data_IF_594133515351
#
_entry.id   IF_594133515351
#
_cell.length_a   1.000
_cell.length_b   1.000
_cell.length_c   1.000
_cell.angle_alpha   90.00
_cell.angle_beta   90.00
_cell.angle_gamma   90.00
#
_symmetry.space_group_name_H-M   'P 1'
#
loop_
_entity.id
_entity.type
_entity.pdbx_description
1 polymer ?
#
# COMPACT_ATOMS: atom_id res chain seq x y z
N UNK A 1 -8.43 12.57 24.17
CA UNK A 1 -8.37 13.07 23.05
C UNK A 1 -9.30 14.42 22.38
N UNK A 2 -10.40 14.06 22.50
CA UNK A 2 -11.06 15.51 22.26
C UNK A 2 -10.66 16.99 23.13
N UNK A 3 -10.56 16.94 24.68
CA UNK A 3 -10.41 17.92 25.07
C UNK A 3 -9.49 17.96 26.56
N UNK A 4 -8.24 16.87 26.24
CA UNK A 4 -7.18 16.99 26.61
C UNK A 4 -5.88 17.02 25.78
N UNK A 5 -4.76 17.09 26.43
CA UNK A 5 -3.74 17.01 25.62
C UNK A 5 -3.58 15.65 25.30
N UNK A 6 -1.91 14.60 25.15
CA UNK A 6 -1.61 13.65 23.97
C UNK A 6 -0.87 13.22 25.38
N UNK A 7 0.00 11.78 24.88
CA UNK A 7 0.94 11.24 25.50
C UNK A 7 0.87 11.57 27.34
N UNK A 8 2.34 12.25 27.54
CA UNK A 8 2.50 12.65 28.90
C UNK A 8 1.35 13.82 29.51
N UNK A 9 0.62 14.23 28.29
CA UNK A 9 -0.60 14.93 28.56
C UNK A 9 -1.75 14.68 28.33
N UNK A 10 -1.96 13.40 28.60
CA UNK A 10 -3.25 13.20 28.30
C UNK A 10 -4.30 13.15 29.39
N UNK A 11 -3.60 13.39 30.62
CA UNK A 11 -4.87 13.90 31.58
C UNK A 11 -4.83 15.84 32.03
N UNK A 12 -3.89 16.29 31.22
CA UNK A 12 -4.21 17.96 31.04
C UNK A 12 -5.17 18.29 29.94
N UNK A 13 -6.57 18.99 31.04
CA UNK A 13 -7.63 19.48 30.15
C UNK A 13 -7.17 20.60 29.87
N UNK A 14 -7.87 20.67 27.90
CA UNK A 14 -7.84 21.72 27.56
C UNK A 14 -8.64 22.60 27.54
N UNK A 15 -8.46 24.17 27.68
CA UNK A 15 -10.11 25.02 27.39
C UNK A 15 -10.30 24.94 26.08
N UNK A 16 -11.95 24.79 25.82
CA UNK A 16 -12.91 24.86 25.00
C UNK A 16 -11.73 26.05 23.55
N UNK A 17 -11.41 27.01 23.84
CA UNK A 17 -11.43 28.13 23.21
C UNK A 17 -10.05 27.60 22.41
N UNK A 18 -9.48 26.54 23.05
CA UNK A 18 -7.71 26.38 22.53
C UNK A 18 -7.84 25.02 21.68
N UNK A 19 -9.07 24.41 21.64
CA UNK A 19 -8.92 23.09 21.29
C UNK A 19 -8.52 23.33 19.41
N UNK A 20 -8.38 24.26 18.74
CA UNK A 20 -8.55 24.58 17.51
C UNK A 20 -6.89 24.36 17.75
N UNK A 21 -6.39 25.16 18.33
CA UNK A 21 -4.63 25.61 18.44
C UNK A 21 -4.20 24.28 18.72
N UNK A 22 -4.70 23.74 19.42
CA UNK A 22 -4.60 22.02 20.02
C UNK A 22 -4.25 21.22 18.49
N UNK A 23 -5.29 21.13 18.21
CA UNK A 23 -5.70 20.14 16.70
C UNK A 23 -4.45 20.46 15.29
N UNK A 24 -4.32 21.96 15.43
CA UNK A 24 -2.98 22.81 14.61
C UNK A 24 -1.32 22.06 15.08
N UNK A 25 -1.13 22.75 16.23
CA UNK A 25 -0.20 22.24 16.82
C UNK A 25 0.48 20.69 16.91
N UNK A 26 -0.99 19.76 16.96
CA UNK A 26 -0.71 18.45 16.67
C UNK A 26 -0.18 17.88 15.41
N UNK A 27 -0.65 18.45 14.32
CA UNK A 27 0.07 18.32 13.27
C UNK A 27 1.03 18.71 12.93
N UNK A 28 1.25 20.25 13.17
CA UNK A 28 2.87 20.90 13.47
C UNK A 28 3.85 20.26 13.76
N UNK A 29 3.50 19.65 15.28
CA UNK A 29 4.76 18.95 16.20
C UNK A 29 5.22 17.61 15.63
N UNK A 30 4.32 16.87 14.90
CA UNK A 30 4.21 15.27 14.35
C UNK A 30 4.67 15.65 13.05
N UNK A 31 4.46 16.66 12.23
CA UNK A 31 5.62 16.86 10.89
C UNK A 31 7.33 16.98 10.87
N UNK A 32 7.45 15.47 11.36
CA UNK A 32 8.75 15.58 11.51
C UNK A 32 9.46 15.01 10.75
N UNK A 33 8.94 14.38 9.53
CA UNK A 33 9.60 13.37 8.72
C UNK A 33 10.83 13.55 8.48
N UNK A 34 11.52 12.68 7.67
CA UNK A 34 13.38 13.48 6.90
C UNK A 34 13.37 12.42 5.37
N UNK A 35 14.19 12.52 5.13
CA UNK A 35 15.00 12.24 3.35
C UNK A 35 13.94 12.65 2.23
N UNK A 36 13.95 11.58 1.45
CA UNK A 36 13.14 12.08 0.08
C UNK A 36 11.66 11.68 0.32
N UNK A 37 11.39 12.48 -0.13
CA UNK A 37 9.83 12.32 -0.01
C UNK A 37 9.59 10.61 -0.80
N UNK A 38 8.16 10.23 -0.93
CA UNK A 38 7.52 9.36 -1.04
C UNK A 38 6.91 9.54 -2.22
N UNK A 39 7.12 8.64 -3.20
CA UNK A 39 6.67 8.63 -4.86
C UNK A 39 5.16 8.85 -4.93
N UNK A 40 4.55 9.43 -5.68
CA UNK A 40 3.26 9.62 -6.22
C UNK A 40 2.33 9.37 -6.20
N UNK A 41 2.68 7.65 -6.37
CA UNK A 41 1.51 6.38 -6.27
C UNK A 41 1.61 5.80 -5.35
N UNK A 42 2.63 5.54 -4.01
CA UNK A 42 2.49 5.46 -2.58
C UNK A 42 1.71 6.76 -1.96
N UNK A 43 2.07 7.72 -2.15
CA UNK A 43 1.40 8.71 -1.87
C UNK A 43 -0.52 8.83 -2.14
N UNK A 44 -0.57 8.58 -3.28
CA UNK A 44 -2.17 8.38 -4.18
C UNK A 44 -2.79 7.06 -3.05
N UNK A 45 -2.10 6.13 -2.95
CA UNK A 45 -2.09 5.42 -2.18
C UNK A 45 -2.94 5.86 -0.38
N UNK A 46 -1.77 6.49 0.19
CA UNK A 46 -2.11 7.02 1.42
C UNK A 46 -3.27 7.61 1.63
N UNK A 47 -3.55 8.87 0.31
CA UNK A 47 -4.68 9.38 0.71
C UNK A 47 -5.75 8.75 -0.12
N UNK A 48 -5.59 7.87 -0.75
CA UNK A 48 -7.21 6.58 -1.15
C UNK A 48 -7.18 5.82 0.48
N UNK A 49 -6.74 5.26 0.98
CA UNK A 49 -6.82 4.46 2.33
C UNK A 49 -6.99 5.38 3.51
N UNK A 50 -6.72 6.23 3.43
CA UNK A 50 -7.45 7.28 4.47
C UNK A 50 -8.65 7.95 4.60
N UNK A 51 -8.73 8.05 3.31
CA UNK A 51 -10.34 8.63 3.07
C UNK A 51 -11.01 7.29 2.80
N UNK A 52 -10.69 6.74 2.17
CA UNK A 52 -11.57 5.02 2.62
C UNK A 52 -11.70 4.80 4.25
N UNK A 53 -10.87 5.18 5.35
CA UNK A 53 -11.05 4.86 6.75
C UNK A 53 -11.83 5.81 7.36
N UNK A 54 -11.69 7.06 7.09
CA UNK A 54 -12.49 8.45 7.32
C UNK A 54 -13.68 8.12 6.96
N UNK A 55 -14.17 7.85 5.67
CA UNK A 55 -15.54 7.80 5.41
C UNK A 55 -16.46 6.91 5.93
N UNK A 56 -15.75 5.83 6.93
CA UNK A 56 -16.39 5.04 8.17
C UNK A 56 -17.40 5.71 9.07
N UNK A 57 -17.09 6.98 9.51
CA UNK A 57 -18.05 7.84 9.83
C UNK A 57 -17.72 7.34 11.83
N UNK A 58 -16.53 6.71 12.18
CA UNK A 58 -16.00 6.42 13.47
C UNK A 58 -15.04 7.19 13.43
N UNK A 59 -14.31 8.16 13.27
CA UNK A 59 -13.11 8.64 13.42
C UNK A 59 -13.65 10.59 13.89
N UNK A 60 -14.84 10.63 13.90
CA UNK A 60 -14.99 12.16 14.28
C UNK A 60 -14.57 13.43 13.65
N UNK A 61 -14.55 13.34 12.57
CA UNK A 61 -14.01 14.27 11.67
C UNK A 61 -15.43 14.99 10.46
N UNK A 62 -15.32 15.88 10.65
CA UNK A 62 -16.43 16.35 9.51
C UNK A 62 -16.41 16.13 8.24
N UNK A 63 -17.41 16.10 7.67
CA UNK A 63 -17.68 15.20 6.42
C UNK A 63 -16.73 16.48 5.21
N UNK A 64 -16.93 18.16 5.40
CA UNK A 64 -16.09 18.85 4.55
C UNK A 64 -14.91 18.58 4.50
N UNK A 65 -13.91 17.87 5.70
CA UNK A 65 -12.24 17.38 5.48
C UNK A 65 -12.41 16.34 4.59
N UNK A 66 -13.60 15.24 4.65
CA UNK A 66 -13.12 14.15 4.12
C UNK A 66 -13.04 14.64 1.97
N UNK A 67 -14.60 15.56 2.36
CA UNK A 67 -14.73 15.90 0.60
C UNK A 67 -13.65 16.70 0.29
N UNK A 68 -12.95 17.49 1.02
CA UNK A 68 -11.47 18.19 0.86
C UNK A 68 -10.45 16.96 0.14
N UNK A 69 -10.15 16.53 1.21
CA UNK A 69 -9.17 14.88 1.09
C UNK A 69 -9.31 14.50 -0.29
N UNK A 70 -11.01 13.84 -0.78
CA UNK A 70 -11.50 13.92 -2.29
C UNK A 70 -10.74 14.41 -3.15
N UNK A 71 -11.40 15.85 -2.69
CA UNK A 71 -11.39 17.19 -4.10
C UNK A 71 -9.43 17.30 -4.21
N UNK A 72 -8.79 16.80 -3.52
CA UNK A 72 -7.61 16.98 -3.41
C UNK A 72 -6.47 15.87 -4.35
N UNK A 73 -7.40 14.58 -3.94
CA UNK A 73 -6.98 13.61 -4.45
C UNK A 73 -7.56 13.32 -6.18
N UNK A 74 -9.13 13.85 -6.41
CA UNK A 74 -9.46 14.26 -7.76
C UNK A 74 -8.14 14.95 -8.74
N UNK A 75 -8.35 16.03 -8.05
CA UNK A 75 -7.25 17.56 -8.79
C UNK A 75 -5.47 16.82 -8.98
N UNK A 76 -5.36 15.83 -8.36
CA UNK A 76 -3.58 15.38 -8.78
C UNK A 76 -2.93 16.29 -7.79
N UNK A 77 -3.30 16.51 -6.98
CA UNK A 77 -2.73 17.60 -5.58
C UNK A 77 -2.55 16.42 -4.21
N UNK A 78 -1.16 16.31 -4.33
CA UNK A 78 -0.58 15.43 -3.42
C UNK A 78 0.45 16.27 -2.90
N UNK A 79 -0.24 15.53 -1.18
CA UNK A 79 1.00 16.25 -0.05
C UNK A 79 2.77 15.75 -0.33
N UNK A 80 3.71 16.54 0.04
CA UNK A 80 5.29 15.87 -0.09
C UNK A 80 5.41 14.95 1.12
N UNK A 81 5.15 13.97 1.44
CA UNK A 81 6.00 12.95 3.01
C UNK A 81 7.45 12.27 2.48
N UNK A 82 7.92 12.87 3.35
CA UNK A 82 9.03 12.11 3.88
C UNK A 82 9.00 10.67 3.92
N UNK A 83 9.75 10.11 3.26
CA UNK A 83 9.90 8.66 3.47
C UNK A 83 10.47 8.38 4.76
N UNK A 84 11.10 8.68 5.51
CA UNK A 84 11.60 8.12 6.79
C UNK A 84 11.00 9.36 8.52
N UNK A 85 9.83 8.38 9.31
CA UNK A 85 9.74 9.46 9.92
C UNK A 85 8.04 8.63 10.72
N UNK A 86 7.58 7.10 10.30
CA UNK A 86 6.95 6.53 10.87
C UNK A 86 7.91 5.75 12.13
N UNK A 87 7.49 5.53 13.30
CA UNK A 87 7.61 4.21 14.19
C UNK A 87 6.90 3.04 14.77
N UNK A 88 5.69 3.53 14.09
CA UNK A 88 4.40 2.66 14.20
C UNK A 88 4.35 2.27 15.61
N UNK A 89 4.31 3.07 16.22
CA UNK A 89 4.57 3.60 17.85
C UNK A 89 2.66 3.99 17.69
N UNK A 90 1.44 3.81 17.96
CA UNK A 90 0.39 4.59 17.63
C UNK A 90 -0.31 4.54 15.90
N UNK A 91 0.24 4.07 15.38
CA UNK A 91 0.49 4.07 13.79
C UNK A 91 1.19 5.15 13.18
N UNK A 92 1.40 6.07 12.29
CA UNK A 92 1.84 6.43 11.10
C UNK A 92 1.76 7.96 11.02
N UNK A 93 2.25 8.44 12.52
CA UNK A 93 1.63 9.83 13.05
C UNK A 93 2.51 10.82 12.38
N UNK A 94 3.92 10.92 11.90
CA UNK A 94 4.95 12.02 11.18
C UNK A 94 4.74 11.66 10.02
N UNK A 95 4.64 10.71 8.97
CA UNK A 95 3.59 10.69 7.49
C UNK A 95 2.13 11.10 7.14
N UNK A 96 1.41 10.89 8.73
CA UNK A 96 0.11 11.47 8.29
C UNK A 96 0.31 12.69 8.62
N UNK A 97 0.91 13.25 9.70
CA UNK A 97 0.94 14.87 10.04
C UNK A 97 1.36 15.36 8.61
N UNK A 98 2.76 15.03 7.53
CA UNK A 98 2.99 15.77 6.46
C UNK A 98 1.84 15.68 5.75
N UNK A 99 0.79 14.81 5.82
CA UNK A 99 -0.35 14.69 4.58
C UNK A 99 -1.14 15.67 4.93
N UNK A 100 -1.39 15.64 6.85
CA UNK A 100 -2.33 16.62 6.82
C UNK A 100 -2.01 18.30 7.27
N UNK A 101 -1.29 18.48 7.16
CA UNK A 101 -0.18 20.05 6.79
C UNK A 101 -0.76 20.57 5.54
N UNK A 102 -0.91 20.06 4.61
CA UNK A 102 -1.69 20.17 3.25
C UNK A 102 -3.10 20.80 3.42
N UNK A 103 -3.86 20.29 4.50
CA UNK A 103 -5.17 20.92 4.57
C UNK A 103 -5.23 22.06 5.50
N UNK A 104 -4.20 22.47 6.15
CA UNK A 104 -4.02 23.33 6.80
C UNK A 104 -3.70 24.68 6.21
N UNK A 105 -3.06 24.38 5.25
CA UNK A 105 -2.28 25.23 4.32
C UNK A 105 -0.53 25.08 4.95
N UNK A 106 -0.21 24.48 5.22
CA UNK A 106 1.39 24.11 5.71
C UNK A 106 2.22 23.03 4.44
N UNK A 107 3.37 24.05 4.59
CA UNK A 107 4.02 22.71 4.01
C UNK A 107 3.81 22.20 2.40
N UNK A 108 4.25 21.42 1.87
CA UNK A 108 4.45 21.14 0.29
C UNK A 108 3.92 20.18 -0.31
N UNK A 109 3.06 20.53 -1.91
CA UNK A 109 2.45 19.64 -2.41
C UNK A 109 2.88 19.45 -3.82
N UNK A 110 2.47 18.56 -4.68
CA UNK A 110 2.97 18.36 -5.70
C UNK A 110 1.79 18.47 -6.49
N UNK A 111 1.85 18.47 -7.95
CA UNK A 111 0.65 19.12 -8.69
C UNK A 111 1.26 18.87 -10.30
N UNK A 112 1.15 17.83 -11.21
CA UNK A 112 1.45 17.14 -12.15
C UNK A 112 3.03 17.23 -12.42
N UNK A 113 3.78 17.20 -11.08
CA UNK A 113 5.26 16.93 -11.33
C UNK A 113 6.24 17.87 -11.03
N UNK A 114 5.25 18.90 -10.11
CA UNK A 114 5.56 20.22 -10.19
C UNK A 114 5.44 20.30 -8.38
N UNK A 115 6.53 20.97 -7.81
CA UNK A 115 6.45 21.35 -6.26
C UNK A 115 5.86 22.69 -6.14
N UNK A 116 4.64 22.51 -5.26
CA UNK A 116 4.12 23.79 -4.79
C UNK A 116 3.98 24.12 -3.27
N UNK A 117 3.79 25.49 -2.89
CA UNK A 117 3.37 25.23 -1.62
C UNK A 117 1.77 24.80 -1.09
N UNK A 118 1.69 24.48 -0.12
CA UNK A 118 -0.08 23.64 -0.32
C UNK A 118 -1.11 24.94 -0.24
N UNK A 119 -0.86 26.31 0.06
CA UNK A 119 -1.21 27.43 -0.36
C UNK A 119 -1.45 27.12 -1.96
N UNK A 120 -0.92 27.01 -2.52
CA UNK A 120 -1.02 27.03 -4.14
C UNK A 120 -1.94 25.82 -4.63
N UNK A 121 -1.43 24.87 -3.89
CA UNK A 121 -2.03 23.40 -3.95
C UNK A 121 -3.55 23.69 -4.29
N UNK A 122 -3.93 24.04 -2.87
CA UNK A 122 -5.31 23.89 -2.13
C UNK A 122 -6.09 25.02 -3.36
N UNK A 123 -5.41 26.03 -3.28
CA UNK A 123 -6.25 27.28 -4.30
C UNK A 123 -6.34 26.54 -6.34
N UNK A 124 -5.38 25.76 -6.33
CA UNK A 124 -5.68 25.14 -7.73
C UNK A 124 -6.77 24.24 -7.67
N UNK A 125 -6.81 23.59 -6.12
CA UNK A 125 -8.39 22.73 -6.40
C UNK A 125 -9.34 23.39 -6.48
N UNK A 126 -9.73 24.62 -5.96
CA UNK A 126 -10.54 25.13 -5.38
C UNK A 126 -11.28 25.57 -4.15
N UNK A 127 -9.67 24.78 -3.51
CA UNK A 127 -10.09 25.18 -1.79
C UNK A 127 -9.47 26.25 -0.75
N UNK A 128 -9.72 26.40 -0.03
CA UNK A 128 -8.52 27.41 1.01
C UNK A 128 -8.21 26.44 2.56
N UNK A 129 -7.01 26.49 2.92
CA UNK A 129 -6.88 26.10 4.03
C UNK A 129 -8.30 25.88 5.58
N UNK A 130 -8.15 24.86 6.00
CA UNK A 130 -9.25 24.47 6.48
C UNK A 130 -8.73 24.82 8.01
N UNK A 131 -9.31 25.25 9.20
CA UNK A 131 -9.16 25.43 10.45
C UNK A 131 -9.68 23.76 10.93
N UNK A 132 -8.88 22.86 12.04
CA UNK A 132 -9.37 22.10 12.30
C UNK A 132 -10.18 21.85 13.53
N UNK A 133 -11.13 20.95 13.64
CA UNK A 133 -12.14 21.00 14.61
C UNK A 133 -11.60 20.38 15.89
N UNK A 134 -12.30 20.11 16.92
CA UNK A 134 -11.89 19.69 18.37
C UNK A 134 -11.94 17.88 18.02
N UNK A 135 -10.34 16.68 18.01
CA UNK A 135 -10.34 15.69 17.68
C UNK A 135 -9.76 15.65 16.48
N UNK A 136 -10.22 16.55 15.25
CA UNK A 136 -9.96 16.35 13.48
C UNK A 136 -8.42 15.87 13.21
N UNK A 137 -7.52 17.03 13.91
CA UNK A 137 -6.11 16.85 13.90
C UNK A 137 -5.81 14.88 14.28
N UNK A 138 -6.25 14.53 15.13
CA UNK A 138 -5.93 13.04 15.68
C UNK A 138 -6.52 12.43 14.51
N UNK A 139 -7.79 12.55 14.60
CA UNK A 139 -8.45 11.66 13.53
C UNK A 139 -7.64 11.48 11.93
N UNK A 140 -6.89 12.26 11.76
CA UNK A 140 -5.91 13.20 10.48
C UNK A 140 -4.74 12.11 10.83
N UNK A 141 -3.93 11.80 12.21
CA UNK A 141 -3.23 11.56 12.15
C UNK A 141 -2.73 9.92 12.72
N UNK A 142 -3.75 9.94 13.16
CA UNK A 142 -3.95 8.44 13.39
C UNK A 142 -4.13 7.01 12.58
N UNK A 143 -3.60 6.39 12.59
CA UNK A 143 -3.95 5.34 11.65
C UNK A 143 -2.30 4.67 10.90
N UNK A 144 -2.61 3.41 10.32
CA UNK A 144 -1.39 2.80 9.47
C UNK A 144 -1.53 3.07 8.09
N UNK A 145 -2.26 3.95 7.49
CA UNK A 145 -1.85 4.16 6.24
C UNK A 145 -1.00 3.63 5.29
N UNK A 146 0.08 4.55 6.00
CA UNK A 146 1.47 4.17 5.31
C UNK A 146 1.87 3.50 5.14
N UNK A 147 2.06 2.07 6.21
CA UNK A 147 2.59 1.21 6.42
C UNK A 147 1.54 0.32 5.17
N UNK A 148 0.08 0.23 5.60
CA UNK A 148 -0.82 -0.22 4.60
C UNK A 148 -0.09 0.21 3.10
N UNK A 149 -0.18 1.53 2.69
CA UNK A 149 0.33 1.84 1.51
C UNK A 149 1.56 1.26 0.63
N UNK A 150 2.43 1.26 1.65
CA UNK A 150 4.07 0.70 0.74
C UNK A 150 3.59 -1.03 0.97
N UNK A 151 2.76 -1.34 2.21
CA UNK A 151 2.72 -2.68 1.96
C UNK A 151 1.89 -3.08 0.25
N UNK A 152 1.02 -2.06 0.09
CA UNK A 152 0.07 -3.04 -1.01
C UNK A 152 1.16 -2.24 -2.94
N UNK A 153 1.78 -1.07 -2.41
CA UNK A 153 2.61 -0.91 -3.48
C UNK A 153 4.03 -1.83 -3.56
N UNK A 154 4.64 -2.98 -2.29
CA UNK A 154 5.50 -3.70 -2.58
C UNK A 154 4.84 -5.14 -2.79
N UNK A 155 3.45 -5.75 -2.66
CA UNK A 155 2.85 -6.81 -3.52
C UNK A 155 2.31 -6.34 -4.67
N UNK A 156 1.91 -5.12 -4.91
CA UNK A 156 1.81 -4.97 -6.73
C UNK A 156 3.10 -5.13 -7.46
N UNK A 157 3.83 -4.65 -6.88
CA UNK A 157 5.32 -5.30 -7.62
C UNK A 157 5.92 -6.60 -7.43
N UNK A 158 5.44 -7.27 -6.24
CA UNK A 158 6.16 -8.49 -6.33
C UNK A 158 4.74 -9.53 -6.76
N UNK A 159 3.64 -8.96 -7.46
CA UNK A 159 2.96 -9.80 -8.19
C UNK A 159 3.72 -9.63 -10.09
N UNK A 160 4.11 -8.14 -10.39
CA UNK A 160 4.89 -8.21 -11.09
C UNK A 160 5.68 -8.88 -11.74
N UNK A 161 6.97 -9.04 -10.67
CA UNK A 161 7.75 -10.36 -10.62
C UNK A 161 7.75 -11.12 -10.80
N UNK A 162 6.32 -11.92 -9.93
CA UNK A 162 6.08 -13.41 -9.74
C UNK A 162 5.44 -13.57 -11.21
N UNK A 163 4.79 -12.84 -12.03
CA UNK A 163 4.62 -12.56 -13.14
C UNK A 163 5.39 -13.20 -14.60
N UNK A 164 6.20 -11.86 -14.49
CA UNK A 164 7.70 -12.11 -14.93
C UNK A 164 8.50 -13.30 -14.80
N UNK A 165 8.40 -13.70 -13.71
CA UNK A 165 9.20 -15.34 -13.43
C UNK A 165 8.63 -16.24 -14.19
N UNK A 166 7.36 -16.28 -13.89
CA UNK A 166 6.82 -17.42 -14.93
C UNK A 166 6.96 -17.31 -16.26
N UNK A 167 7.08 -16.88 -17.19
CA UNK A 167 7.11 -16.75 -18.34
C UNK A 167 8.59 -17.03 -18.59
N UNK A 168 9.87 -16.09 -17.47
CA UNK A 168 11.42 -16.85 -17.81
C UNK A 168 11.33 -17.88 -17.57
N UNK A 169 10.54 -18.90 -16.35
CA UNK A 169 10.64 -20.04 -15.97
C UNK A 169 10.26 -20.52 -17.24
N UNK A 170 9.23 -20.58 -17.79
CA UNK A 170 8.64 -21.30 -19.34
C UNK A 170 10.13 -20.81 -20.36
N UNK A 171 10.41 -20.00 -21.06
CA UNK A 171 11.43 -19.47 -21.74
C UNK A 171 12.86 -20.56 -21.40
N UNK A 172 13.29 -20.43 -20.34
CA UNK A 172 14.11 -21.25 -19.85
C UNK A 172 14.09 -23.04 -19.70
N UNK A 173 13.02 -23.76 -19.43
CA UNK A 173 12.48 -24.69 -20.04
C UNK A 173 12.60 -24.67 -21.47
N UNK A 174 12.17 -24.33 -22.28
CA UNK A 174 12.52 -24.45 -23.34
C UNK A 174 13.71 -23.35 -24.08
N UNK A 175 14.52 -22.97 -23.41
CA UNK A 175 15.63 -22.86 -24.13
C UNK A 175 17.11 -23.88 -23.54
N UNK A 176 16.60 -24.78 -22.59
CA UNK A 176 17.43 -25.84 -22.39
C UNK A 176 16.82 -27.35 -22.85
N UNK A 177 15.52 -27.38 -24.22
CA UNK A 177 14.71 -28.04 -24.56
C UNK A 177 14.57 -28.88 -23.32
N UNK A 178 13.87 -28.40 -22.02
CA UNK A 178 13.44 -29.20 -21.25
C UNK A 178 12.08 -29.99 -21.43
N UNK A 179 11.64 -31.33 -20.59
CA UNK A 179 10.86 -31.89 -20.32
C UNK A 179 9.63 -31.55 -19.74
N UNK A 180 8.34 -31.23 -20.33
CA UNK A 180 6.86 -30.36 -19.99
C UNK A 180 6.47 -31.71 -18.57
N UNK A 181 7.12 -33.45 -18.75
CA UNK A 181 6.66 -34.02 -17.87
C UNK A 181 6.50 -33.48 -16.64
N UNK A 182 6.98 -32.61 -15.91
CA UNK A 182 6.98 -32.33 -14.16
C UNK A 182 5.87 -31.61 -14.03
N UNK A 183 5.33 -31.40 -15.03
CA UNK A 183 4.05 -29.81 -15.13
C UNK A 183 2.52 -31.20 -15.23
N UNK A 184 2.94 -32.24 -15.18
CA UNK A 184 1.40 -33.20 -15.26
C UNK A 184 0.75 -32.92 -13.87
N UNK A 185 -0.47 -32.25 -14.04
CA UNK A 185 -1.38 -32.00 -12.87
C UNK A 185 -1.81 -32.81 -11.91
N UNK A 186 -1.71 -34.64 -12.23
CA UNK A 186 -1.65 -35.76 -11.31
C UNK A 186 -0.50 -35.19 -10.34
N UNK A 187 0.58 -35.07 -10.59
CA UNK A 187 1.33 -34.76 -9.89
C UNK A 187 1.27 -33.71 -8.66
N UNK A 188 0.69 -32.59 -9.10
CA UNK A 188 0.79 -31.25 -8.01
C UNK A 188 -0.57 -31.47 -7.32
N UNK A 189 -1.44 -32.21 -8.09
CA UNK A 189 -3.27 -32.69 -7.59
C UNK A 189 -2.43 -33.37 -6.36
N UNK A 190 -1.86 -34.79 -6.43
CA UNK A 190 -1.40 -35.74 -5.56
C UNK A 190 -0.58 -34.81 -4.08
N UNK A 191 0.41 -33.55 -4.40
CA UNK A 191 0.52 -32.81 -3.40
C UNK A 191 -0.57 -31.76 -2.39
N UNK A 192 -1.62 -31.12 -3.17
CA UNK A 192 -2.77 -30.50 -3.06
C UNK A 192 -2.40 -28.92 -2.29
N UNK A 193 -1.11 -28.65 -2.94
CA UNK A 193 -0.70 -27.29 -2.65
C UNK A 193 -1.24 -26.37 -3.56
N UNK A 194 -2.54 -25.72 -3.66
CA UNK A 194 -3.14 -24.82 -4.45
C UNK A 194 -2.30 -23.50 -5.36
N UNK A 195 -1.01 -22.74 -4.81
CA UNK A 195 -0.17 -22.19 -5.60
C UNK A 195 0.44 -23.34 -6.30
N UNK A 196 0.83 -24.60 -5.97
CA UNK A 196 1.93 -25.31 -7.01
C UNK A 196 0.93 -25.28 -8.33
N UNK A 197 -0.05 -26.53 -7.45
CA UNK A 197 -1.53 -26.61 -8.55
C UNK A 197 -1.58 -25.69 -9.78
N UNK A 198 -1.70 -24.50 -9.31
CA UNK A 198 -2.16 -23.06 -9.60
C UNK A 198 -0.69 -22.87 -10.92
N UNK A 199 -0.12 -22.79 -10.60
CA UNK A 199 1.53 -22.29 -11.43
C UNK A 199 1.82 -23.48 -12.63
N UNK A 200 1.90 -24.96 -12.20
CA UNK A 200 1.71 -25.90 -13.18
C UNK A 200 1.11 -25.80 -14.25
N UNK A 201 0.12 -25.19 -14.11
CA UNK A 201 -1.27 -25.06 -15.05
C UNK A 201 -0.86 -23.89 -15.95
N UNK A 202 -0.74 -22.83 -15.34
CA UNK A 202 -0.22 -21.79 -15.49
C UNK A 202 0.79 -21.64 -16.85
N UNK A 203 2.27 -22.67 -16.25
CA UNK A 203 3.18 -23.00 -16.94
C UNK A 203 2.89 -23.88 -18.26
N UNK A 204 2.18 -24.45 -18.29
CA UNK A 204 1.32 -25.59 -19.16
C UNK A 204 0.72 -24.64 -20.51
N UNK A 205 0.09 -23.78 -19.97
CA UNK A 205 -0.51 -23.02 -21.02
C UNK A 205 0.02 -22.40 -21.34
N UNK A 206 1.00 -21.55 -20.76
CA UNK A 206 2.13 -20.70 -21.76
C UNK A 206 2.84 -21.69 -22.83
N UNK A 207 3.75 -22.74 -22.12
CA UNK A 207 3.98 -23.77 -23.34
C UNK A 207 2.87 -24.37 -24.10
N UNK A 208 1.71 -24.53 -24.22
CA UNK A 208 1.06 -24.77 -25.42
C UNK A 208 1.34 -24.69 -26.58
N UNK A 209 1.56 -25.08 -27.17
CA UNK A 209 1.66 -25.68 -29.07
C UNK A 209 2.96 -24.86 -29.56
N UNK A 210 3.83 -25.01 -28.34
CA UNK A 210 5.57 -24.68 -28.60
C UNK A 210 6.18 -25.97 -29.31
N UNK A 211 6.61 -25.43 -30.41
CA UNK A 211 7.39 -25.87 -31.29
C UNK A 211 8.51 -27.10 -30.80
N UNK A 212 9.59 -25.84 -30.19
CA UNK A 212 10.37 -26.62 -29.07
C UNK A 212 10.15 -27.63 -28.59
N UNK A 213 8.86 -27.81 -27.29
CA UNK A 213 8.69 -28.84 -26.36
C UNK A 213 8.42 -29.88 -27.86
N UNK A 214 7.69 -29.55 -28.37
CA UNK A 214 7.37 -30.58 -29.59
C UNK A 214 8.18 -31.39 -30.09
N UNK A 215 9.39 -30.68 -30.33
CA UNK A 215 10.58 -31.11 -31.24
C UNK A 215 11.71 -31.76 -30.00
N UNK A 216 11.25 -32.22 -28.70
CA UNK A 216 11.84 -32.67 -27.73
C UNK A 216 11.20 -33.58 -27.40
N UNK A 217 10.10 -34.07 -27.49
CA UNK A 217 9.34 -35.21 -26.97
C UNK A 217 10.00 -36.37 -26.57
N UNK A 218 10.55 -37.08 -27.44
CA UNK A 218 11.27 -38.24 -27.00
C UNK A 218 12.88 -37.95 -26.78
N UNK A 219 13.59 -37.09 -25.95
CA UNK A 219 14.70 -36.63 -25.86
C UNK A 219 15.25 -37.82 -25.02
N UNK A 220 16.20 -38.61 -25.15
CA UNK A 220 17.45 -39.50 -24.31
C UNK A 220 17.69 -39.00 -22.82
N UNK A 221 17.10 -37.72 -22.66
CA UNK A 221 17.86 -37.08 -21.22
C UNK A 221 16.91 -37.70 -20.27
N UNK A 222 17.66 -38.34 -18.95
CA UNK A 222 16.66 -39.23 -17.91
C UNK A 222 15.70 -38.26 -17.36
N UNK A 223 16.81 -36.85 -16.92
CA UNK A 223 15.82 -35.40 -15.94
C UNK A 223 16.46 -34.51 -16.44
N UNK A 224 15.60 -33.44 -16.63
CA UNK A 224 16.06 -32.04 -16.35
C UNK A 224 16.88 -31.85 -14.95
N UNK A 225 17.48 -30.44 -14.99
CA UNK A 225 18.28 -30.00 -14.02
C UNK A 225 16.76 -29.86 -12.76
N UNK A 226 17.32 -29.64 -11.30
CA UNK A 226 16.09 -29.88 -10.73
C UNK A 226 15.29 -28.26 -10.34
N UNK A 227 16.43 -27.42 -10.78
CA UNK A 227 16.18 -26.22 -10.58
C UNK A 227 14.31 -25.70 -11.43
N UNK A 228 14.86 -26.41 -12.77
CA UNK A 228 13.91 -26.29 -13.66
C UNK A 228 12.43 -27.54 -13.37
N UNK A 229 12.82 -28.35 -12.94
CA UNK A 229 11.41 -29.44 -12.13
C UNK A 229 10.81 -28.72 -11.32
N UNK A 230 11.05 -28.32 -10.07
CA UNK A 230 11.05 -27.98 -9.04
C UNK A 230 10.18 -26.26 -9.24
N UNK A 231 10.40 -25.76 -10.38
CA UNK A 231 9.48 -24.52 -11.12
C UNK A 231 7.92 -24.32 -10.14
N UNK A 232 7.27 -25.64 -10.37
CA UNK A 232 5.86 -25.24 -9.51
C UNK A 232 5.53 -25.55 -8.17
N UNK A 233 6.64 -26.07 -7.93
CA UNK A 233 6.86 -25.76 -6.20
C UNK A 233 7.43 -24.70 -5.82
N UNK A 234 8.63 -24.15 -5.78
CA UNK A 234 9.23 -22.90 -5.55
C UNK A 234 8.22 -21.52 -5.77
N UNK A 235 7.79 -21.26 -7.27
CA UNK A 235 6.78 -20.70 -7.64
C UNK A 235 5.57 -20.53 -6.72
N UNK A 236 4.60 -21.70 -6.96
CA UNK A 236 3.45 -22.01 -5.58
C UNK A 236 3.62 -21.54 -4.22
N UNK A 237 4.74 -21.83 -3.68
CA UNK A 237 4.87 -21.09 -2.33
C UNK A 237 4.99 -19.74 -2.40
N UNK A 238 5.28 -19.35 -3.05
CA UNK A 238 5.48 -17.74 -3.26
C UNK A 238 4.43 -16.94 -3.34
N UNK A 239 3.45 -17.63 -4.34
CA UNK A 239 2.20 -17.49 -5.20
C UNK A 239 1.14 -17.74 -3.32
N UNK A 240 1.19 -18.66 -3.17
CA UNK A 240 0.62 -18.72 -2.10
C UNK A 240 0.51 -17.48 -0.88
N UNK A 241 2.02 -17.42 -0.46
CA UNK A 241 2.35 -16.34 0.34
C UNK A 241 1.64 -14.78 -0.71
N UNK A 242 2.05 -14.48 -1.47
CA UNK A 242 0.83 -13.43 -2.07
C UNK A 242 -0.48 -13.37 -1.94
N UNK A 243 -0.88 -14.28 -2.15
CA UNK A 243 -2.41 -14.56 -2.03
C UNK A 243 -2.57 -14.26 -0.46
N UNK A 244 -2.00 -14.63 0.26
CA UNK A 244 -2.23 -14.28 1.77
C UNK A 244 -2.13 -12.98 1.74
N UNK A 245 -0.84 -12.28 1.60
CA UNK A 245 -0.48 -10.78 2.21
C UNK A 245 -1.81 -10.64 1.25
N UNK A 246 -2.02 -10.30 0.29
CA UNK A 246 -3.56 -9.66 -0.52
C UNK A 246 -4.65 -9.73 0.09
N UNK A 247 -5.32 -11.16 0.71
CA UNK A 247 -6.05 -11.37 1.82
C UNK A 247 -6.37 -10.27 3.10
N UNK A 248 -5.17 -10.45 3.72
CA UNK A 248 -4.70 -9.54 4.59
C UNK A 248 -5.19 -7.55 4.93
N UNK A 249 -3.92 -7.49 3.72
CA UNK A 249 -3.89 -5.85 3.55
C UNK A 249 -4.95 -5.24 3.76
N UNK A 250 -5.97 -5.51 3.13
CA UNK A 250 -7.24 -4.99 2.29
C UNK A 250 -8.08 -4.19 4.29
N UNK A 251 -8.16 -5.38 5.09
CA UNK A 251 -8.40 -5.45 5.97
C UNK A 251 -8.20 -4.36 7.07
N UNK A 252 -6.82 -3.71 6.75
CA UNK A 252 -6.16 -2.36 7.46
C UNK A 252 -6.80 -1.39 6.78
N UNK A 253 -7.76 -1.67 5.93
CA UNK A 253 -8.04 0.21 5.26
C UNK A 253 -9.73 0.05 5.23
N UNK A 254 -10.18 -1.00 5.31
CA UNK A 254 -11.88 -1.65 5.36
C UNK A 254 -12.40 -1.71 6.43
N UNK A 255 -11.58 -1.57 7.80
CA UNK A 255 -11.87 -2.19 9.43
C UNK A 255 -11.30 -1.24 10.29
N UNK A 256 -11.78 -0.70 11.18
CA UNK A 256 -11.72 0.09 11.94
C UNK A 256 -10.66 -0.92 12.99
N UNK A 257 -9.53 -0.31 13.52
CA UNK A 257 -8.31 -0.32 14.22
C UNK A 257 -8.57 0.27 16.17
N UNK A 258 -8.16 -0.43 16.80
CA UNK A 258 -8.52 0.15 18.30
C UNK A 258 -7.91 1.32 18.61
N UNK A 259 -6.99 2.32 17.53
CA UNK A 259 -6.66 2.99 18.03
C UNK A 259 -7.75 4.25 17.70
N UNK A 260 -8.40 3.98 16.40
CA UNK A 260 -9.22 4.95 15.90
C UNK A 260 -10.58 5.48 16.54
N UNK A 261 -10.89 4.43 17.34
CA UNK A 261 -12.13 4.36 18.18
C UNK A 261 -12.14 4.86 19.72
N UNK A 262 -11.97 6.10 19.85
CA UNK A 262 -12.36 6.65 21.50
C UNK A 262 -13.35 8.10 21.36
#
# INVERSE_FOLDING_TARGET
>A
GINTGFGKLAQTRIPAERLTELQRNLVLSHSVGTGKNLADNVVRLVMATKILSLSRGHSGIRIEVIDALITLFNAGVYPCIPEKGSVGASGDLAPLAHLSLMLIGEGQVTLGGETMSAVEGLAAAGLSPFELGPKEGLALLNGTQVSTSLALSGLFEAERVFSAGLVAGALSLEAIKGSVKPLDPRIHEARGQEGQIAVAAALTAILAGSDIVTSHANCGRVQDPYSIRCVPQVMGACLDNLRHAARILPVSYTHLRAHETV
#
